data_IF_388273328416
#
_entry.id   IF_388273328416
#
_cell.length_a   1.000
_cell.length_b   1.000
_cell.length_c   1.000
_cell.angle_alpha   90.00
_cell.angle_beta   90.00
_cell.angle_gamma   90.00
#
_symmetry.space_group_name_H-M   'P 1'
#
loop_
_entity.id
_entity.type
_entity.pdbx_description
1 polymer ?
#
# COMPACT_ATOMS: atom_id res chain seq x y z
N UNK A 1 16.04 16.08 -4.49
CA UNK A 1 14.87 15.94 -4.05
C UNK A 1 13.89 14.64 -3.99
N UNK A 2 12.73 14.55 -3.59
CA UNK A 2 12.03 13.30 -3.66
C UNK A 2 10.98 13.51 -4.30
N UNK A 3 10.50 12.91 -5.31
CA UNK A 3 9.47 13.11 -6.02
C UNK A 3 8.27 13.21 -5.38
N UNK A 4 7.59 14.37 -5.04
CA UNK A 4 6.00 14.27 -4.47
C UNK A 4 5.29 13.60 -5.88
N UNK A 5 4.10 12.39 -5.33
CA UNK A 5 3.26 12.22 -6.33
C UNK A 5 2.16 12.60 -5.57
N UNK A 6 0.73 12.87 -6.32
CA UNK A 6 -0.55 12.58 -5.89
C UNK A 6 -0.94 11.71 -6.00
N UNK A 7 -2.06 11.47 -5.05
CA UNK A 7 -2.52 9.68 -4.95
C UNK A 7 -4.17 9.96 -4.80
N UNK A 8 -5.23 9.62 -4.94
CA UNK A 8 -6.30 9.25 -4.21
C UNK A 8 -6.63 7.95 -3.45
N UNK A 9 -7.21 8.46 -2.65
CA UNK A 9 -7.74 7.21 -1.14
C UNK A 9 -8.67 6.29 -1.86
N UNK A 10 -7.96 5.05 -2.06
CA UNK A 10 -9.06 3.79 -2.64
C UNK A 10 -10.14 3.38 -1.53
N UNK A 11 -9.75 2.62 -0.47
CA UNK A 11 -9.86 2.04 0.55
C UNK A 11 -9.59 2.31 2.19
N UNK A 12 -10.30 3.35 3.17
CA UNK A 12 -9.70 3.12 4.13
C UNK A 12 -10.80 2.62 5.41
N UNK A 13 -10.86 1.59 5.59
CA UNK A 13 -11.49 0.48 6.46
C UNK A 13 -10.97 -0.39 7.53
N UNK A 14 -11.39 -0.57 8.20
CA UNK A 14 -11.19 -1.84 9.43
C UNK A 14 -11.36 -3.10 9.21
N UNK A 15 -10.47 -4.20 8.86
CA UNK A 15 -11.00 -5.55 7.97
C UNK A 15 -10.76 -6.70 9.17
N UNK A 16 -11.88 -7.28 9.23
CA UNK A 16 -11.98 -8.50 9.95
C UNK A 16 -12.81 -9.92 9.58
N UNK A 17 -12.12 -11.09 10.32
CA UNK A 17 -12.67 -11.73 9.33
C UNK A 17 -14.19 -12.28 10.31
N UNK A 18 -14.85 -13.12 9.32
CA UNK A 18 -14.50 -13.17 7.96
C UNK A 18 -14.63 -11.77 7.10
N UNK A 19 -14.04 -12.00 5.90
CA UNK A 19 -14.28 -10.89 4.93
C UNK A 19 -13.85 -11.71 3.73
N UNK A 20 -14.62 -10.90 2.86
CA UNK A 20 -13.98 -11.35 1.10
C UNK A 20 -12.76 -10.96 0.86
N UNK A 21 -12.14 -11.87 -0.34
CA UNK A 21 -10.77 -11.37 -0.27
C UNK A 21 -10.86 -9.84 -1.58
N UNK A 22 -9.63 -9.19 -1.54
CA UNK A 22 -9.38 -8.01 -1.93
C UNK A 22 -8.87 -8.14 -2.90
N UNK A 23 -9.04 -7.48 -4.41
CA UNK A 23 -7.75 -7.69 -5.23
C UNK A 23 -7.11 -6.16 -5.39
N UNK A 24 -6.17 -5.93 -6.50
CA UNK A 24 -5.67 -4.72 -6.64
C UNK A 24 -4.65 -5.31 -7.80
N UNK A 25 -4.91 -4.37 -9.01
CA UNK A 25 -4.32 -4.15 -9.95
C UNK A 25 -2.93 -3.10 -9.93
N UNK A 26 -2.49 -2.84 -11.13
CA UNK A 26 -0.90 -2.28 -11.52
C UNK A 26 -1.49 -1.04 -11.62
N UNK A 27 -2.82 -0.31 -11.49
CA UNK A 27 -2.60 0.78 -11.67
C UNK A 27 -4.55 1.38 -10.84
N UNK A 28 -5.54 0.16 -10.64
CA UNK A 28 -6.37 0.30 -9.99
C UNK A 28 -6.84 -0.61 -8.83
N UNK A 29 -7.67 -0.42 -7.84
CA UNK A 29 -7.53 -1.02 -6.46
C UNK A 29 -7.19 -1.11 -5.85
N UNK A 30 -6.39 0.13 -5.52
CA UNK A 30 -5.68 0.29 -4.53
C UNK A 30 -4.07 -0.13 -4.49
N UNK A 31 -3.33 -0.33 -5.75
CA UNK A 31 -2.10 -0.84 -5.70
C UNK A 31 -1.11 -0.35 -4.96
N UNK A 32 -1.48 1.02 -3.77
CA UNK A 32 -0.69 1.37 -3.07
C UNK A 32 -1.46 1.20 -1.69
N UNK A 33 -1.01 0.62 -0.86
CA UNK A 33 -1.95 0.33 0.26
C UNK A 33 -0.51 -0.13 1.76
N UNK A 34 -1.57 0.55 2.92
CA UNK A 34 -0.65 -0.01 4.39
C UNK A 34 -1.12 -0.65 4.91
N UNK A 35 -0.88 -1.84 5.82
CA UNK A 35 -1.95 -2.86 6.65
C UNK A 35 -1.58 -2.19 8.61
N UNK A 36 -2.56 -1.71 8.93
CA UNK A 36 -2.05 -1.65 10.31
C UNK A 36 -2.50 -2.82 11.33
N UNK A 37 -2.10 -3.69 11.84
CA UNK A 37 -2.77 -4.89 12.83
C UNK A 37 -3.54 -4.02 13.65
N UNK A 38 -4.37 -4.00 14.45
CA UNK A 38 -5.74 -3.46 15.17
C UNK A 38 -5.56 -4.66 16.27
N UNK A 39 -5.34 -5.89 16.33
CA UNK A 39 -5.21 -7.08 16.60
C UNK A 39 -4.47 -7.82 16.24
N UNK A 40 -3.66 -9.00 17.15
CA UNK A 40 -2.85 -9.93 16.01
C UNK A 40 -3.75 -10.37 15.30
N UNK A 41 -3.51 -10.44 13.61
CA UNK A 41 -4.02 -10.80 12.81
C UNK A 41 -3.03 -11.79 11.78
N UNK A 42 -3.94 -12.34 10.87
CA UNK A 42 -2.85 -13.42 9.86
C UNK A 42 -3.31 -12.58 8.24
N UNK A 43 -2.64 -12.07 7.34
CA UNK A 43 -3.35 -11.90 6.35
C UNK A 43 -1.93 -12.91 4.86
N UNK A 44 -3.16 -13.22 4.06
CA UNK A 44 -2.47 -14.59 3.21
C UNK A 44 -2.97 -13.48 1.77
N UNK A 45 -1.16 -13.72 1.20
CA UNK A 45 -1.25 -12.73 -0.31
C UNK A 45 -1.17 -13.35 -1.62
N UNK A 46 -1.52 -13.25 -2.32
CA UNK A 46 -1.01 -14.00 -4.05
C UNK A 46 -0.66 -13.12 -4.71
N UNK A 47 0.60 -12.83 -4.81
CA UNK A 47 1.43 -11.58 -5.61
C UNK A 47 1.75 -12.39 -7.08
N UNK A 48 0.73 -12.09 -8.40
CA UNK A 48 1.13 -12.41 -9.42
C UNK A 48 1.26 -11.26 -10.59
N UNK A 49 2.53 -11.00 -11.01
CA UNK A 49 3.72 -11.87 -10.48
C UNK A 49 4.30 -11.23 -9.17
N UNK A 50 4.97 -12.46 -8.47
CA UNK A 50 6.06 -11.40 -7.59
C UNK A 50 7.21 -10.82 -7.80
N UNK A 51 6.85 -9.97 -6.87
CA UNK A 51 8.07 -9.39 -6.72
C UNK A 51 9.73 -9.77 -7.37
N UNK A 52 10.60 -9.07 -8.05
CA UNK A 52 11.76 -9.83 -8.65
C UNK A 52 12.40 -8.29 -9.02
N UNK A 53 13.57 -8.09 -8.10
CA UNK A 53 14.71 -6.41 -8.53
C UNK A 53 14.78 -6.81 -9.66
N UNK A 54 15.55 -7.59 -9.74
CA UNK A 54 16.03 -7.75 -11.30
C UNK A 54 15.02 -7.53 -12.78
N UNK A 55 13.89 -7.95 -11.99
CA UNK A 55 13.42 -7.60 -13.64
C UNK A 55 12.60 -6.16 -13.52
N UNK A 56 13.29 -5.14 -12.22
CA UNK A 56 12.53 -4.44 -12.04
C UNK A 56 11.38 -4.09 -11.26
N UNK A 57 11.40 -5.26 -10.73
CA UNK A 57 9.86 -5.46 -10.06
C UNK A 57 10.04 -5.25 -8.77
N UNK A 58 10.72 -4.19 -7.67
CA UNK A 58 11.16 -4.25 -6.30
C UNK A 58 9.70 -3.35 -5.79
N UNK A 59 9.79 -3.86 -4.42
CA UNK A 59 8.80 -3.02 -3.65
C UNK A 59 9.06 -1.54 -3.28
N UNK A 60 8.32 -0.73 -3.36
CA UNK A 60 8.80 1.17 -3.07
C UNK A 60 7.66 1.34 -2.06
N UNK A 61 8.36 2.12 -1.16
CA UNK A 61 7.77 2.52 0.26
C UNK A 61 7.90 3.95 -0.32
N UNK A 62 6.80 4.33 0.40
CA UNK A 62 6.08 5.92 0.52
C UNK A 62 5.98 6.32 1.86
N UNK A 63 5.92 7.55 2.00
CA UNK A 63 5.61 8.20 2.82
C UNK A 63 4.19 9.11 2.72
N UNK A 64 2.86 9.46 3.37
CA UNK A 64 1.81 9.66 2.81
C UNK A 64 1.84 11.28 3.84
N UNK A 65 1.25 12.30 3.03
CA UNK A 65 1.20 13.73 3.48
C UNK A 65 -0.48 13.72 3.24
N UNK A 66 -1.08 15.13 4.36
CA UNK A 66 -1.93 15.16 3.46
C UNK A 66 -2.23 16.14 2.35
N UNK A 67 -2.96 16.34 1.83
CA UNK A 67 -2.99 17.30 0.50
C UNK A 67 -3.27 18.92 0.86
N UNK A 68 -3.18 18.93 2.14
CA UNK A 68 -2.91 20.38 2.62
C UNK A 68 -1.53 20.98 2.63
N UNK A 69 -0.42 19.81 3.08
CA UNK A 69 0.95 19.70 3.19
C UNK A 69 1.74 20.63 2.38
N UNK A 70 1.14 20.35 1.09
CA UNK A 70 1.78 21.33 -0.20
C UNK A 70 0.98 22.06 -0.78
N UNK A 71 1.53 23.44 -0.92
CA UNK A 71 0.86 24.48 -1.64
C UNK A 71 0.77 23.89 -3.07
N UNK A 72 0.20 24.25 -3.70
CA UNK A 72 -0.95 23.95 -5.21
C UNK A 72 -1.41 24.69 -5.89
N UNK A 73 -1.25 25.07 -7.03
CA UNK A 73 -2.36 26.11 -7.82
C UNK A 73 -3.42 25.29 -8.02
N UNK A 74 -4.48 26.22 -7.61
CA UNK A 74 -6.29 26.22 -7.53
C UNK A 74 -6.87 25.19 -7.90
N UNK A 75 -6.30 24.23 -9.30
CA UNK A 75 -7.21 23.50 -9.91
C UNK A 75 -6.83 21.93 -10.02
N UNK A 76 -6.29 21.62 -9.14
CA UNK A 76 -5.96 19.90 -9.07
C UNK A 76 -7.01 19.34 -8.38
N UNK A 77 -7.83 19.93 -7.62
CA UNK A 77 -8.80 18.85 -7.12
C UNK A 77 -10.03 19.87 -6.27
N UNK A 78 -11.29 19.21 -7.03
CA UNK A 78 -12.79 19.69 -6.54
C UNK A 78 -12.52 20.09 -5.16
N UNK A 79 -13.46 21.71 -4.74
CA UNK A 79 -13.35 22.09 -3.32
C UNK A 79 -14.20 20.73 -2.60
N UNK A 80 -13.75 20.57 -1.75
CA UNK A 80 -13.82 19.51 -0.61
C UNK A 80 -13.59 17.99 -0.92
N UNK A 81 -13.27 17.63 -1.61
CA UNK A 81 -12.74 16.38 -1.94
C UNK A 81 -11.10 16.59 -1.17
N UNK A 82 -10.59 16.88 -0.65
CA UNK A 82 -9.07 16.84 -0.40
C UNK A 82 -8.80 15.68 0.64
N UNK A 83 -9.74 15.79 1.03
CA UNK A 83 -9.88 14.25 2.12
C UNK A 83 -9.63 12.52 1.36
N UNK A 84 -9.81 12.87 0.21
CA UNK A 84 -10.06 11.03 -0.68
C UNK A 84 -8.11 12.16 -1.31
N UNK A 85 -7.54 12.90 -0.90
CA UNK A 85 -6.30 12.74 -1.84
C UNK A 85 -5.02 13.08 -0.59
N UNK A 86 -3.74 12.66 -1.08
CA UNK A 86 -2.50 12.36 -0.42
C UNK A 86 -1.62 12.82 -1.36
N UNK A 87 -0.55 13.85 -0.67
CA UNK A 87 0.98 13.76 -1.43
C UNK A 87 1.83 12.75 -0.88
N UNK A 88 2.29 11.54 -1.82
CA UNK A 88 3.42 10.23 -1.32
C UNK A 88 5.01 10.50 -2.36
N UNK A 89 5.50 10.76 -0.97
CA UNK A 89 6.98 10.32 -0.96
C UNK A 89 7.65 9.38 -1.29
N UNK A 90 8.68 8.83 -2.18
CA UNK A 90 9.67 7.48 -2.28
C UNK A 90 10.02 8.17 -1.06
N UNK A 91 10.32 6.82 0.05
CA UNK A 91 11.48 6.33 1.37
C UNK A 91 11.84 5.33 0.39
N UNK A 92 13.14 5.78 1.62
CA UNK A 92 13.73 4.17 2.14
C UNK A 92 13.06 3.35 2.97
N UNK A 93 13.77 2.13 2.63
CA UNK A 93 12.65 0.85 3.67
C UNK A 93 13.02 1.58 5.14
N UNK A 94 11.28 1.75 5.65
CA UNK A 94 11.69 2.03 6.91
C UNK A 94 12.46 1.40 7.95
N UNK A 95 12.96 2.20 8.81
CA UNK A 95 14.15 1.27 9.80
C UNK A 95 13.13 0.55 11.29
N UNK A 96 11.94 0.88 11.11
CA UNK A 96 10.82 -0.10 11.59
C UNK A 96 10.48 -1.41 11.31
N UNK A 97 10.65 -1.16 9.69
CA UNK A 97 10.25 -2.78 9.32
C UNK A 97 10.70 -3.71 9.55
N UNK A 98 10.29 -4.55 10.57
CA UNK A 98 10.91 -5.80 10.69
C UNK A 98 10.36 -7.59 10.00
N UNK A 99 10.75 -7.88 8.99
CA UNK A 99 10.07 -9.16 8.44
C UNK A 99 11.52 -10.40 9.03
N UNK A 100 10.60 -10.98 9.94
CA UNK A 100 11.21 -12.68 10.20
C UNK A 100 10.59 -13.62 9.18
N UNK A 101 11.33 -14.37 8.41
CA UNK A 101 10.95 -15.58 7.27
C UNK A 101 10.31 -17.06 8.09
N UNK A 102 9.43 -17.48 8.05
CA UNK A 102 9.36 -18.73 8.63
C UNK A 102 8.96 -19.58 7.80
N UNK A 103 9.32 -21.14 8.12
CA UNK A 103 9.07 -22.09 7.41
C UNK A 103 7.65 -22.51 7.34
N UNK A 104 6.93 -22.88 6.00
CA UNK A 104 5.85 -23.34 6.48
C UNK A 104 5.51 -24.54 6.56
N UNK A 105 4.55 -24.72 7.92
CA UNK A 105 4.72 -26.15 8.57
C UNK A 105 3.00 -26.68 8.64
N UNK A 106 2.31 -26.39 8.13
CA UNK A 106 0.67 -26.86 7.66
C UNK A 106 0.35 -27.80 6.28
N UNK A 107 -0.48 -27.85 6.10
CA UNK A 107 -0.53 -29.85 4.75
C UNK A 107 0.71 -29.02 4.21
N UNK A 108 0.37 -30.56 3.02
CA UNK A 108 1.12 -30.40 2.15
C UNK A 108 0.91 -29.74 0.74
N UNK A 109 1.70 -28.52 0.32
CA UNK A 109 1.11 -28.02 -1.23
C UNK A 109 1.23 -28.80 -2.07
N UNK A 110 0.48 -29.53 -2.75
CA UNK A 110 0.71 -30.29 -4.01
C UNK A 110 0.60 -29.14 -5.30
N UNK A 111 1.47 -29.62 -6.38
CA UNK A 111 1.52 -29.10 -7.67
C UNK A 111 0.38 -29.37 -8.73
#
# INVERSE_FOLDING_TARGET
MSSLRLARLAVDKVVNAPNDTSVLYPKSGGNLHCFTAVTPCAVLDILAPPYLEAAGRRCTYYHDYPYSSFAHGDEIVDNGKEQEYAWLAVVDTPEDLYMRPGRYIGPDIQR
#
